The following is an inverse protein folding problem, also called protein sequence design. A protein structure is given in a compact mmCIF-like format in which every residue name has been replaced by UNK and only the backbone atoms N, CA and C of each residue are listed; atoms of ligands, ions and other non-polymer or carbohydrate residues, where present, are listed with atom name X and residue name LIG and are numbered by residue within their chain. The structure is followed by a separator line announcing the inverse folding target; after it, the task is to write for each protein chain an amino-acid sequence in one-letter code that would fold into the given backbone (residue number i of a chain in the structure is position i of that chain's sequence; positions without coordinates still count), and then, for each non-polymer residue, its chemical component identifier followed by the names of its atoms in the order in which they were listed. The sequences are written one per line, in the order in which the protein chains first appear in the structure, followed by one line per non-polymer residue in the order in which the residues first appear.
data_IF_009630145616
#
_entry.id   IF_009630145616
#
_cell.length_a   1.000
_cell.length_b   1.000
_cell.length_c   1.000
_cell.angle_alpha   90.00
_cell.angle_beta   90.00
_cell.angle_gamma   90.00
#
_symmetry.space_group_name_H-M   'P 1'
#
loop_
_entity.id
_entity.type
_entity.pdbx_description
1 polymer ?
#
# COMPACT_ATOMS: atom_id res chain seq x y z
N UNK A 1 2.19 -11.82 -1.36
CA UNK A 1 1.71 -10.63 -1.49
C UNK A 1 1.54 -9.07 -0.38
N UNK A 2 1.07 -8.69 -0.65
CA UNK A 2 -0.04 -7.52 0.34
C UNK A 2 -1.29 -7.29 0.00
N UNK A 3 -2.13 -7.36 1.38
CA UNK A 3 -3.37 -7.18 1.40
C UNK A 3 -3.82 -6.01 2.32
N UNK A 4 -4.48 -4.98 2.15
CA UNK A 4 -4.04 -3.74 3.14
C UNK A 4 -5.85 -4.75 4.41
N UNK A 5 -6.50 -5.49 3.31
CA UNK A 5 -7.83 -5.56 4.30
C UNK A 5 -9.01 -4.22 5.05
N UNK A 6 -8.52 -3.17 4.13
CA UNK A 6 -8.80 -1.88 4.36
C UNK A 6 -10.47 -1.72 4.68
N UNK A 7 -11.14 -1.10 6.04
CA UNK A 7 -12.36 -1.04 6.14
C UNK A 7 -12.72 0.49 5.93
N UNK A 8 -14.08 1.15 5.99
CA UNK A 8 -14.12 2.30 5.31
C UNK A 8 -13.62 3.63 6.44
N UNK A 9 -13.30 2.83 7.67
CA UNK A 9 -12.60 3.91 8.60
C UNK A 9 -10.87 4.06 8.06
N UNK A 10 -10.77 3.85 7.35
CA UNK A 10 -8.90 3.71 6.64
C UNK A 10 -8.75 5.56 6.41
N UNK A 11 -7.71 6.05 6.87
CA UNK A 11 -7.51 7.06 6.95
C UNK A 11 -8.21 8.34 7.44
N UNK A 12 -9.27 7.65 8.82
CA UNK A 12 -10.07 8.98 8.92
C UNK A 12 -9.71 9.15 10.35
N UNK A 13 -9.03 8.43 10.67
CA UNK A 13 -8.27 8.75 12.08
C UNK A 13 -8.85 7.74 13.52
N UNK A 14 -8.83 8.30 14.88
CA UNK A 14 -9.41 7.10 15.87
C UNK A 14 -10.95 8.02 15.52
N UNK A 15 -11.37 6.95 16.28
CA UNK A 15 -12.82 7.28 16.65
C UNK A 15 -14.03 6.22 16.27
N UNK A 16 -15.23 6.66 16.81
CA UNK A 16 -16.32 5.75 16.33
C UNK A 16 -17.12 5.81 14.59
N UNK A 17 -17.64 4.45 14.23
CA UNK A 17 -17.60 4.54 13.03
C UNK A 17 -18.83 3.56 13.25
N UNK A 18 -20.15 3.95 11.95
CA UNK A 18 -20.89 2.87 11.81
C UNK A 18 -20.91 2.76 10.15
N UNK A 19 -20.37 1.23 9.77
CA UNK A 19 -21.20 1.35 8.25
C UNK A 19 -21.61 -0.35 7.93
N UNK A 20 -22.55 -0.09 6.97
CA UNK A 20 -23.35 -1.33 7.35
C UNK A 20 -24.14 -1.73 8.49
N UNK A 21 -24.33 -2.73 9.02
CA UNK A 21 -24.70 -2.95 10.63
C UNK A 21 -23.56 -3.25 11.48
N UNK A 22 -22.88 -3.03 11.07
CA UNK A 22 -21.91 -3.10 12.47
C UNK A 22 -21.19 -1.59 12.85
N UNK A 23 -21.23 -1.28 14.06
CA UNK A 23 -20.39 -0.12 14.57
C UNK A 23 -18.97 -0.78 14.97
N UNK A 24 -17.54 0.12 14.67
CA UNK A 24 -16.46 -0.17 15.01
C UNK A 24 -15.73 1.32 15.35
N UNK A 25 -15.21 0.57 16.39
CA UNK A 25 -13.83 1.51 17.29
C UNK A 25 -12.52 1.65 16.57
N UNK A 26 -12.09 2.57 16.34
CA UNK A 26 -10.60 2.72 16.13
C UNK A 26 -9.97 3.39 17.09
N UNK A 27 -9.22 2.39 17.59
CA UNK A 27 -8.43 2.84 18.70
C UNK A 27 -6.61 2.84 18.48
N UNK A 28 -5.98 4.16 18.28
CA UNK A 28 -4.44 4.04 17.89
C UNK A 28 -4.36 3.40 16.29
N UNK A 29 -5.69 3.92 15.86
CA UNK A 29 -5.27 2.90 14.52
C UNK A 29 -5.86 1.40 14.52
N UNK A 30 -6.12 0.90 15.32
CA UNK A 30 -6.67 -0.29 15.60
C UNK A 30 -7.99 -0.32 15.38
N UNK A 31 -8.81 -1.02 14.22
CA UNK A 31 -10.47 -0.95 13.98
C UNK A 31 -10.60 -2.67 15.50
N UNK A 32 -12.21 -2.09 16.24
CA UNK A 32 -12.55 -3.49 16.70
C UNK A 32 -13.81 -3.22 16.44
N UNK A 33 -14.60 -4.28 16.58
CA UNK A 33 -15.83 -4.31 16.40
C UNK A 33 -16.22 -4.07 17.66
N UNK A 34 -17.36 -3.17 18.26
CA UNK A 34 -17.94 -2.24 19.16
C UNK A 34 -18.11 -2.85 20.73
N UNK A 35 -18.06 -2.83 21.70
CA UNK A 35 -18.15 -3.55 22.54
C UNK A 35 -17.43 -5.04 22.99
N UNK A 36 -16.40 -5.07 21.95
CA UNK A 36 -15.22 -6.42 21.88
C UNK A 36 -13.91 -5.82 22.02
N UNK A 37 -13.15 -6.59 21.98
CA UNK A 37 -11.49 -6.52 20.94
C UNK A 37 -11.75 -7.45 19.85
N UNK A 38 -12.44 -7.69 19.26
CA UNK A 38 -12.32 -8.21 18.02
C UNK A 38 -12.29 -7.77 17.02
N UNK A 39 -10.90 -7.88 15.82
CA UNK A 39 -10.84 -6.94 15.01
C UNK A 39 -11.53 -7.14 13.79
N UNK A 40 -11.77 -5.89 13.35
CA UNK A 40 -12.66 -5.44 12.89
C UNK A 40 -12.66 -4.87 11.11
N UNK A 41 -11.02 -5.82 10.19
CA UNK A 41 -10.43 -5.30 9.49
C UNK A 41 -9.35 -4.81 9.61
N UNK A 42 -9.16 -3.70 8.42
CA UNK A 42 -7.82 -2.91 9.36
C UNK A 42 -8.47 -1.49 8.56
N UNK A 43 -7.20 -0.15 9.46
CA UNK A 43 -7.09 1.12 8.78
C UNK A 43 -5.92 1.61 7.92
N UNK A 44 -5.37 0.13 7.18
CA UNK A 44 -4.02 0.52 6.67
C UNK A 44 -4.25 0.69 5.10
N UNK A 45 -3.47 1.74 4.74
CA UNK A 45 -2.97 1.96 3.24
C UNK A 45 -2.55 1.34 2.83
N UNK A 46 -1.84 0.94 1.38
CA UNK A 46 -0.88 0.46 0.99
C UNK A 46 0.30 0.96 0.59
N UNK A 47 -0.15 2.20 0.40
CA UNK A 47 1.38 2.95 0.97
C UNK A 47 1.89 2.93 1.83
N UNK A 48 1.05 2.63 3.13
CA UNK A 48 2.13 1.89 4.67
C UNK A 48 2.22 1.06 5.01
N UNK A 49 1.65 0.28 4.33
CA UNK A 49 2.16 -1.42 3.87
C UNK A 49 3.31 -1.61 3.42
N UNK A 50 3.11 -0.90 2.22
CA UNK A 50 4.54 -0.59 1.11
C UNK A 50 6.02 -0.29 2.24
N UNK A 51 5.68 0.73 2.67
CA UNK A 51 6.62 1.33 3.65
C UNK A 51 7.09 0.52 4.87
N UNK A 52 6.37 0.30 5.37
CA UNK A 52 6.22 -0.75 6.56
C UNK A 52 7.10 -2.42 6.44
N UNK A 53 6.53 -2.67 5.01
CA UNK A 53 7.59 -4.17 4.71
C UNK A 53 9.24 -3.70 4.55
N UNK A 54 9.43 -2.74 3.82
CA UNK A 54 10.76 -2.60 3.53
C UNK A 54 11.17 -1.85 4.86
N UNK A 55 10.67 -1.37 5.80
CA UNK A 55 11.46 -0.63 6.92
C UNK A 55 11.74 -1.65 8.10
N UNK A 56 10.45 -2.76 8.01
CA UNK A 56 10.09 -4.04 9.40
C UNK A 56 11.41 -4.93 9.12
N UNK A 57 11.17 -5.31 7.74
CA UNK A 57 11.95 -6.70 7.26
C UNK A 57 13.33 -6.61 7.00
N UNK A 58 13.32 -5.10 6.13
CA UNK A 58 14.56 -4.86 5.33
C UNK A 58 14.74 -4.90 3.91
N UNK A 59 13.43 -5.49 3.16
CA UNK A 59 13.29 -6.36 2.24
C UNK A 59 13.70 -5.29 0.88
N UNK A 60 14.24 -5.60 -0.06
CA UNK A 60 14.71 -4.35 -1.40
C UNK A 60 13.32 -3.81 -1.49
N UNK A 61 13.52 -2.62 -1.69
CA UNK A 61 12.07 -2.11 -2.78
C UNK A 61 11.95 -2.55 -4.25
N UNK A 62 12.31 -3.40 -4.80
CA UNK A 62 11.65 -4.12 -5.63
C UNK A 62 11.12 -5.34 -5.14
N UNK A 63 11.67 -6.46 -4.48
CA UNK A 63 10.76 -6.97 -3.98
C UNK A 63 9.43 -6.21 -2.96
N UNK A 64 9.37 -5.58 -2.51
CA UNK A 64 8.37 -5.25 -1.94
C UNK A 64 7.11 -4.65 -3.19
N UNK A 65 7.66 -3.68 -4.06
CA UNK A 65 6.62 -3.64 -5.10
C UNK A 65 6.44 -4.66 -5.74
N UNK A 66 6.69 -6.08 -5.88
CA UNK A 66 6.48 -7.09 -6.76
C UNK A 66 5.33 -7.80 -5.92
N UNK A 67 5.27 -7.11 -4.45
CA UNK A 67 4.44 -8.01 -3.44
C UNK A 67 3.21 -6.85 -3.41
N UNK A 68 3.20 -5.60 -3.33
CA UNK A 68 1.81 -4.98 -3.62
C UNK A 68 1.44 -4.87 -4.68
N UNK A 69 1.71 -5.23 -6.00
CA UNK A 69 1.46 -5.30 -7.28
C UNK A 69 1.62 -6.04 -8.05
N UNK A 70 2.15 -7.05 -8.46
CA UNK A 70 2.79 -7.89 -9.65
C UNK A 70 2.39 -9.06 -9.16
N UNK A 71 2.32 -9.25 -8.03
CA UNK A 71 1.70 -10.70 -7.40
C UNK A 71 0.47 -10.93 -7.92
N UNK A 72 -0.35 -9.69 -7.83
CA UNK A 72 -1.57 -10.21 -7.15
C UNK A 72 -2.22 -10.06 -8.70
N UNK A 73 -1.55 -9.50 -9.71
CA UNK A 73 -1.89 -9.45 -11.09
C UNK A 73 -2.50 -11.08 -11.69
N UNK A 74 -1.35 -11.70 -11.76
CA UNK A 74 -1.70 -12.95 -12.50
C UNK A 74 -3.11 -13.79 -12.05
N UNK A 75 -2.89 -13.91 -10.18
CA UNK A 75 -4.29 -14.26 -9.75
C UNK A 75 -5.58 -13.92 -9.54
N UNK A 76 -5.37 -12.54 -10.38
CA UNK A 76 -6.71 -12.68 -10.97
C UNK A 76 -6.75 -12.17 -12.63
N UNK A 77 -6.22 -12.90 -13.03
CA UNK A 77 -5.97 -12.94 -14.49
C UNK A 77 -5.78 -11.56 -15.24
N UNK A 78 -5.21 -10.89 -14.80
CA UNK A 78 -4.21 -9.35 -14.85
C UNK A 78 -3.39 -9.47 -15.93
N UNK A 79 -3.77 -9.10 -17.44
CA UNK A 79 -2.32 -8.78 -17.69
C UNK A 79 -1.63 -7.71 -18.07
N UNK A 80 -2.68 -6.91 -17.90
CA UNK A 80 -2.85 -5.48 -18.29
C UNK A 80 -1.83 -4.14 -17.34
N UNK A 81 -1.99 -5.28 -16.41
CA UNK A 81 -1.48 -4.16 -15.19
C UNK A 81 -0.74 -4.76 -14.01
N UNK A 82 0.14 -4.06 -13.26
CA UNK A 82 0.89 -4.85 -12.38
C UNK A 82 2.45 -5.02 -12.49
N UNK A 83 2.51 -4.37 -14.04
CA UNK A 83 4.35 -4.10 -14.06
C UNK A 83 4.13 -3.19 -15.09
N UNK A 84 5.26 -2.19 -14.76
CA UNK A 84 5.91 -1.20 -15.92
C UNK A 84 6.18 -2.22 -17.02
N UNK A 85 6.46 -1.45 -17.94
CA UNK A 85 6.69 -1.87 -19.48
C UNK A 85 8.18 -1.73 -19.36
N UNK A 86 8.96 -2.40 -19.86
CA UNK A 86 10.48 -2.27 -20.07
C UNK A 86 11.15 -0.67 -20.45
N UNK A 87 11.81 0.15 -19.69
CA UNK A 87 11.99 1.07 -20.01
C UNK A 87 13.33 1.47 -21.68
N UNK A 88 12.22 1.67 -22.66
CA UNK A 88 13.03 2.34 -23.71
C UNK A 88 14.25 3.41 -23.09
N UNK A 89 15.11 3.21 -23.87
CA UNK A 89 16.24 4.12 -23.09
C UNK A 89 15.77 5.30 -22.49
N UNK A 90 16.35 5.92 -21.56
CA UNK A 90 15.87 6.67 -20.38
C UNK A 90 16.24 8.15 -21.44
N UNK A 91 14.94 8.72 -21.58
CA UNK A 91 14.71 10.25 -21.99
C UNK A 91 15.57 11.61 -21.23
N UNK A 92 16.62 11.06 -19.80
CA UNK A 92 16.42 11.79 -19.38
C UNK A 92 18.60 11.89 -19.58
N UNK A 93 18.84 12.77 -20.59
CA UNK A 93 20.30 13.46 -21.11
C UNK A 93 20.35 14.34 -20.24
N UNK A 94 21.38 14.13 -18.96
CA UNK A 94 21.98 15.44 -18.05
C UNK A 94 23.03 15.96 -18.95
N UNK A 95 22.92 17.14 -20.06
CA UNK A 95 23.90 17.89 -20.70
C UNK A 95 24.47 18.79 -19.58
N UNK A 96 25.44 18.49 -18.86
CA UNK A 96 26.09 19.74 -18.27
C UNK A 96 27.01 20.65 -19.35
N UNK A 97 26.35 21.91 -19.30
CA UNK A 97 27.10 23.33 -20.25
C UNK A 97 28.53 22.87 -20.21
N UNK A 98 29.35 22.93 -20.92
CA UNK A 98 30.86 22.88 -20.77
C UNK A 98 31.31 24.23 -20.73
N UNK A 99 31.83 24.73 -19.73
CA UNK A 99 32.52 25.80 -19.12
C UNK A 99 33.83 26.21 -20.67
N UNK A 100 32.99 27.35 -21.48
CA UNK A 100 34.12 27.44 -22.33
C UNK A 100 35.01 28.40 -21.93
N UNK A 101 36.60 27.96 -22.25
CA UNK A 101 37.67 28.97 -21.85
C UNK A 101 37.67 30.23 -23.03
#
# INVERSE_FOLDING_TARGET
MLVSDAIPTAGLGDGTYRFADRVVTVERGVAFLEGTRTLAGSTLCIGDALRRVITVTGLPVGAAVRMSATTAAPLLGLDDRGALPRATAPIWSNSTPSSGR
#
